data_IF_857770133627
#
_entry.id   IF_857770133627
#
_cell.length_a   1.000
_cell.length_b   1.000
_cell.length_c   1.000
_cell.angle_alpha   90.00
_cell.angle_beta   90.00
_cell.angle_gamma   90.00
#
_symmetry.space_group_name_H-M   'P 1'
#
loop_
_entity.id
_entity.type
_entity.pdbx_description
1 polymer ?
#
# COMPACT_ATOMS: atom_id res chain seq x y z
N UNK A 1 -7.13 -30.82 7.22
CA UNK A 1 -6.87 -30.05 6.72
C UNK A 1 -7.63 -28.58 7.95
N UNK A 2 -6.85 -28.09 8.68
CA UNK A 2 -7.60 -27.55 9.87
C UNK A 2 -7.30 -25.49 9.47
N UNK A 3 -9.04 -25.64 8.63
CA UNK A 3 -9.31 -24.31 8.31
C UNK A 3 -10.00 -23.19 9.25
N UNK A 4 -9.07 -22.48 10.20
CA UNK A 4 -9.74 -21.30 10.51
C UNK A 4 -10.37 -20.22 9.98
N UNK A 5 -11.81 -20.29 9.51
CA UNK A 5 -12.33 -19.51 8.91
C UNK A 5 -12.03 -18.94 7.50
N UNK A 6 -11.86 -20.19 6.74
CA UNK A 6 -11.22 -19.85 5.00
C UNK A 6 -10.31 -19.13 5.05
N UNK A 7 -9.34 -19.39 5.74
CA UNK A 7 -7.89 -18.34 5.57
C UNK A 7 -7.06 -20.01 5.14
N UNK A 8 -6.35 -20.06 4.31
CA UNK A 8 -5.46 -21.24 4.16
C UNK A 8 -3.90 -20.87 4.87
N UNK A 9 -3.38 -22.10 5.11
CA UNK A 9 -2.06 -21.85 5.26
C UNK A 9 -0.89 -21.11 4.74
N UNK A 10 -1.55 -20.44 3.20
CA UNK A 10 -0.65 -20.01 1.98
C UNK A 10 -0.92 -18.67 2.11
N UNK A 11 -1.98 -18.25 2.98
CA UNK A 11 -2.85 -16.85 2.62
C UNK A 11 -1.60 -16.80 4.33
N UNK A 12 -1.99 -17.17 5.31
CA UNK A 12 -0.84 -16.82 6.39
C UNK A 12 0.73 -16.86 6.12
N UNK A 13 1.27 -17.17 5.12
CA UNK A 13 2.64 -17.11 4.63
C UNK A 13 2.63 -15.91 4.43
N UNK A 14 1.47 -15.44 4.12
CA UNK A 14 1.43 -13.91 3.00
C UNK A 14 0.98 -12.99 3.66
N UNK A 15 1.13 -13.29 5.48
CA UNK A 15 0.54 -12.28 5.94
C UNK A 15 1.86 -11.15 6.41
N UNK A 16 1.50 -9.98 6.33
CA UNK A 16 2.71 -9.05 6.40
C UNK A 16 3.52 -8.91 7.60
N UNK A 17 3.15 -9.45 8.93
CA UNK A 17 4.08 -10.18 9.70
C UNK A 17 5.63 -10.90 9.02
N UNK A 18 5.51 -11.65 8.26
CA UNK A 18 5.90 -13.00 7.64
C UNK A 18 6.62 -12.61 6.59
N UNK A 19 5.90 -11.61 5.59
CA UNK A 19 6.74 -11.55 4.26
C UNK A 19 8.07 -10.57 4.17
N UNK A 20 8.63 -11.10 3.34
CA UNK A 20 10.12 -10.61 3.23
C UNK A 20 9.82 -8.95 3.09
N UNK A 21 10.96 -8.18 2.83
CA UNK A 21 11.13 -6.61 2.25
C UNK A 21 10.50 -6.72 1.08
N UNK A 22 11.16 -7.53 0.09
CA UNK A 22 10.63 -7.54 -1.38
C UNK A 22 8.99 -7.67 -1.57
N UNK A 23 8.37 -8.73 -0.88
CA UNK A 23 7.13 -8.78 -0.70
C UNK A 23 6.39 -7.40 -0.85
N UNK A 24 6.51 -7.35 0.65
CA UNK A 24 6.15 -6.00 1.80
C UNK A 24 6.26 -4.71 0.10
N UNK A 25 7.28 -4.58 -0.02
CA UNK A 25 7.53 -3.29 -1.66
C UNK A 25 6.79 -3.69 -2.35
N UNK A 26 6.28 -4.47 -3.09
CA UNK A 26 5.47 -5.22 -3.94
C UNK A 26 4.35 -5.16 -4.20
N UNK A 27 4.08 -5.82 -2.86
CA UNK A 27 2.58 -6.46 -2.17
C UNK A 27 1.40 -5.04 -2.70
N UNK A 28 1.37 -3.91 -2.31
CA UNK A 28 0.70 -2.54 -3.09
C UNK A 28 -0.02 -2.55 -4.79
N UNK A 29 1.41 -2.86 -5.44
CA UNK A 29 0.81 -3.02 -6.64
C UNK A 29 0.50 -4.44 -7.50
N UNK A 30 0.77 -5.39 -7.00
CA UNK A 30 0.31 -6.79 -7.17
C UNK A 30 -0.87 -7.12 -6.50
N UNK A 31 -0.98 -6.46 -5.34
CA UNK A 31 -2.56 -6.04 -4.98
C UNK A 31 -3.30 -5.38 -5.57
N UNK A 32 -2.95 -4.10 -6.07
CA UNK A 32 -4.00 -3.38 -6.94
C UNK A 32 -4.46 -4.11 -8.17
N UNK A 33 -3.22 -4.48 -8.89
CA UNK A 33 -3.48 -5.64 -10.26
C UNK A 33 -4.59 -6.63 -9.63
N UNK A 34 -4.77 -7.39 -8.77
CA UNK A 34 -6.02 -8.29 -8.55
C UNK A 34 -6.51 -7.93 -8.08
N UNK A 35 -6.81 -6.65 -7.49
CA UNK A 35 -8.40 -5.98 -6.97
C UNK A 35 -9.30 -5.20 -8.11
N UNK A 36 -8.71 -5.01 -9.23
CA UNK A 36 -9.24 -3.66 -10.26
C UNK A 36 -10.32 -4.87 -10.90
N UNK A 37 -9.96 -6.18 -11.13
CA UNK A 37 -10.95 -6.98 -11.76
C UNK A 37 -12.47 -7.11 -10.53
N UNK A 38 -12.17 -6.56 -9.31
CA UNK A 38 -12.93 -6.68 -8.32
C UNK A 38 -14.01 -5.35 -8.41
N UNK A 39 -16.19 -6.00 -8.66
CA UNK A 39 -16.71 -4.92 -9.24
C UNK A 39 -16.67 -4.40 -7.39
N UNK A 40 -16.66 -2.82 -7.63
CA UNK A 40 -16.49 -1.85 -6.17
C UNK A 40 -16.07 -2.22 -5.41
N UNK A 41 -14.68 -2.54 -5.77
CA UNK A 41 -13.33 -2.93 -4.52
C UNK A 41 -13.13 -1.64 -4.07
N UNK A 42 -13.33 -0.39 -4.74
CA UNK A 42 -12.52 1.23 -4.53
C UNK A 42 -13.84 1.40 -3.17
N UNK A 43 -14.99 1.59 -3.05
CA UNK A 43 -15.86 1.75 -2.63
C UNK A 43 -15.76 0.74 -1.03
N UNK A 44 -15.69 -0.56 -1.46
CA UNK A 44 -15.45 -1.33 -0.62
C UNK A 44 -14.57 -1.36 0.30
N UNK A 45 -13.10 -1.00 -0.10
CA UNK A 45 -11.82 -1.12 0.60
C UNK A 45 -12.07 -0.09 1.07
N UNK A 46 -12.59 1.14 0.54
CA UNK A 46 -12.41 2.54 1.35
C UNK A 46 -13.37 2.37 2.89
N UNK A 47 -14.56 1.29 2.24
CA UNK A 47 -15.45 0.84 3.81
C UNK A 47 -15.09 0.46 4.74
N UNK A 48 -14.25 -0.57 4.42
CA UNK A 48 -13.92 -1.91 4.84
C UNK A 48 -13.11 -0.74 5.94
N UNK A 49 -11.60 -0.47 5.65
CA UNK A 49 -10.59 0.45 5.93
C UNK A 49 -11.36 1.51 7.44
N UNK A 50 -12.12 2.20 6.96
CA UNK A 50 -12.64 3.32 7.69
C UNK A 50 -13.34 2.84 8.62
N UNK A 51 -14.30 1.27 8.61
CA UNK A 51 -14.62 0.49 9.60
C UNK A 51 -13.97 0.33 10.98
N UNK A 52 -13.01 -0.29 10.59
CA UNK A 52 -11.68 -1.39 11.06
C UNK A 52 -10.94 -0.38 11.68
N UNK A 53 -10.30 0.93 11.03
CA UNK A 53 -9.24 1.50 11.27
C UNK A 53 -10.06 3.08 11.40
N UNK A 54 -10.74 3.41 12.52
CA UNK A 54 -11.58 4.86 12.57
C UNK A 54 -10.47 6.17 12.04
N UNK A 55 -9.71 5.91 13.01
CA UNK A 55 -8.44 7.28 12.70
C UNK A 55 -8.08 7.35 11.04
N UNK A 56 -8.32 6.00 10.05
CA UNK A 56 -7.97 6.70 8.55
C UNK A 56 -8.58 6.84 8.09
N UNK A 57 -9.55 7.34 8.19
CA UNK A 57 -10.68 8.33 7.51
C UNK A 57 -10.37 9.96 8.28
N UNK A 58 -9.40 10.12 9.15
CA UNK A 58 -8.52 11.02 9.34
C UNK A 58 -7.46 11.31 8.95
N UNK A 59 -7.05 9.95 8.43
CA UNK A 59 -5.39 10.68 7.65
C UNK A 59 -5.38 11.76 6.65
N UNK A 60 -4.56 12.66 6.72
CA UNK A 60 -4.25 13.24 5.07
C UNK A 60 -2.80 12.65 5.11
N UNK A 61 -2.86 12.27 3.76
CA UNK A 61 -1.68 11.68 3.05
C UNK A 61 -0.74 12.66 3.04
N UNK A 62 -0.78 14.06 2.49
CA UNK A 62 0.08 14.85 1.96
C UNK A 62 0.58 15.33 2.79
N UNK A 63 0.05 15.76 4.28
CA UNK A 63 0.43 15.77 5.43
C UNK A 63 1.55 14.93 6.37
N UNK A 64 0.71 13.82 6.35
CA UNK A 64 1.55 12.45 6.37
C UNK A 64 3.09 12.54 6.06
N UNK A 65 2.76 12.75 4.47
CA UNK A 65 4.50 12.34 3.84
C UNK A 65 5.31 13.57 3.89
N UNK A 66 5.08 14.88 4.60
CA UNK A 66 5.48 16.02 4.90
C UNK A 66 6.48 15.56 6.31
N UNK A 67 6.20 14.70 6.99
CA UNK A 67 6.89 14.25 8.10
C UNK A 67 7.91 12.93 7.79
N UNK A 68 8.10 12.73 6.17
CA UNK A 68 9.23 12.03 5.75
C UNK A 68 10.44 12.92 5.76
N UNK A 69 11.50 12.21 6.29
CA UNK A 69 13.25 12.28 5.81
C UNK A 69 13.33 12.65 4.73
N UNK A 70 12.64 11.58 3.40
CA UNK A 70 12.60 12.25 1.84
C UNK A 70 11.65 12.74 1.46
N UNK A 71 11.11 13.98 1.62
CA UNK A 71 9.60 14.94 2.25
C UNK A 71 9.68 14.95 0.70
N UNK A 72 10.43 15.71 -0.27
CA UNK A 72 10.57 16.20 -1.22
C UNK A 72 10.24 15.21 -2.25
N UNK A 73 10.84 13.94 -1.95
CA UNK A 73 10.83 12.91 -3.53
C UNK A 73 9.89 12.14 -3.38
N UNK A 74 8.88 12.01 -1.79
CA UNK A 74 7.68 11.50 -1.55
C UNK A 74 6.58 12.37 -1.92
N UNK A 75 6.93 13.78 -1.49
CA UNK A 75 5.77 14.41 -2.25
C UNK A 75 5.81 15.01 -4.08
N UNK A 76 6.55 15.01 -4.44
CA UNK A 76 7.27 14.66 -6.22
C UNK A 76 6.62 13.47 -6.46
N UNK A 77 6.33 12.14 -6.20
CA UNK A 77 5.12 11.35 -6.71
C UNK A 77 4.25 11.60 -6.33
N UNK A 78 3.65 12.23 -4.93
CA UNK A 78 2.48 12.50 -4.87
C UNK A 78 1.85 13.46 -5.68
N UNK A 79 2.59 14.75 -5.89
CA UNK A 79 1.79 15.55 -6.77
C UNK A 79 2.01 14.76 -8.24
N UNK A 80 2.17 14.25 -8.77
CA UNK A 80 2.75 13.53 -9.93
C UNK A 80 1.87 12.51 -10.13
N UNK A 81 1.21 12.05 -8.94
CA UNK A 81 -0.24 11.02 -8.85
C UNK A 81 -0.97 11.77 -9.07
N UNK A 82 -1.51 13.00 -8.21
CA UNK A 82 -2.78 13.79 -7.82
C UNK A 82 -2.11 15.13 -8.52
N UNK A 83 -2.40 15.24 -10.14
CA UNK A 83 -2.53 16.42 -10.38
C UNK A 83 -3.57 17.31 -9.70
N UNK A 84 -3.42 18.55 -9.98
CA UNK A 84 -4.05 19.42 -8.21
C UNK A 84 -5.71 19.84 -8.99
N UNK A 85 -6.28 19.22 -9.64
CA UNK A 85 -7.88 19.59 -10.46
C UNK A 85 -8.89 18.24 -10.02
N UNK A 86 -9.27 18.99 -9.02
CA UNK A 86 -11.01 18.33 -8.72
C UNK A 86 -11.12 16.87 -8.02
N UNK A 87 -11.49 17.01 -6.75
CA UNK A 87 -12.27 15.93 -5.97
C UNK A 87 -11.08 15.05 -4.95
N UNK A 88 -9.73 15.70 -4.57
CA UNK A 88 -9.35 14.63 -3.66
C UNK A 88 -9.82 14.23 -2.37
N UNK A 89 -9.35 12.51 -1.74
CA UNK A 89 -10.31 11.87 -0.98
C UNK A 89 -9.12 11.59 -0.41
N UNK A 90 -8.88 11.90 1.28
CA UNK A 90 -8.28 11.07 2.09
C UNK A 90 -8.66 9.93 2.21
N UNK A 91 -8.39 8.63 1.55
CA UNK A 91 -9.12 7.41 1.64
C UNK A 91 -7.91 6.23 1.70
N UNK A 92 -8.54 5.02 1.72
CA UNK A 92 -7.75 4.08 1.90
C UNK A 92 -7.14 3.85 0.19
N UNK A 93 -7.94 3.90 -0.62
CA UNK A 93 -7.51 3.77 -2.22
C UNK A 93 -6.60 4.76 -2.76
N UNK A 94 -6.54 5.96 -2.21
CA UNK A 94 -5.43 7.01 -2.22
C UNK A 94 -4.18 6.12 -1.68
N UNK A 95 -4.05 5.74 -0.48
CA UNK A 95 -2.79 5.47 -0.21
C UNK A 95 -2.36 3.92 -0.51
N UNK A 96 -3.27 3.79 -1.42
CA UNK A 96 -2.50 2.20 -1.55
C UNK A 96 -1.92 3.02 -3.30
N UNK A 97 -2.95 3.42 -3.76
CA UNK A 97 -2.43 4.09 -5.09
C UNK A 97 -1.58 4.72 -5.40
N UNK A 98 -0.78 5.88 -4.02
CA UNK A 98 0.64 6.36 -3.61
C UNK A 98 1.45 5.30 -3.51
N UNK A 99 1.05 4.08 -2.59
CA UNK A 99 2.38 3.15 -2.43
C UNK A 99 2.69 2.39 -3.24
N UNK A 100 1.26 1.96 -4.33
CA UNK A 100 2.08 1.82 -5.67
C UNK A 100 2.91 2.18 -6.63
N UNK A 101 2.20 3.81 -6.81
CA UNK A 101 3.19 4.61 -7.39
C UNK A 101 4.74 4.86 -7.02
N UNK A 102 5.04 4.84 -5.44
CA UNK A 102 6.17 4.88 -4.66
C UNK A 102 7.14 3.86 -5.70
N UNK A 103 6.76 2.78 -5.81
CA UNK A 103 7.54 1.67 -6.19
C UNK A 103 7.87 1.85 -7.85
N UNK A 104 7.34 2.31 -8.83
CA UNK A 104 7.20 2.48 -10.24
C UNK A 104 8.14 4.20 -10.10
N UNK A 105 8.16 5.27 -9.04
CA UNK A 105 8.26 6.97 -9.41
C UNK A 105 9.62 7.24 -8.75
N UNK A 106 9.46 6.36 -7.35
CA UNK A 106 10.69 7.17 -6.08
C UNK A 106 11.80 7.10 -6.52
N UNK A 107 12.65 6.27 -7.41
CA UNK A 107 14.12 6.05 -7.64
C UNK A 107 14.21 7.36 -8.80
N UNK A 108 13.56 8.16 -9.71
CA UNK A 108 13.75 8.86 -10.48
C UNK A 108 13.19 10.54 -9.43
N UNK A 109 12.55 10.12 -9.09
CA UNK A 109 12.20 11.42 -8.45
C UNK A 109 13.22 12.11 -7.12
N UNK A 110 13.95 10.69 -6.56
CA UNK A 110 15.20 10.79 -5.62
C UNK A 110 16.59 11.41 -6.61
N UNK A 111 16.49 11.09 -7.90
CA UNK A 111 17.40 11.12 -9.25
C UNK A 111 17.42 12.57 -8.91
N UNK A 112 16.32 13.47 -8.84
CA UNK A 112 15.92 15.04 -9.18
C UNK A 112 16.45 15.80 -7.49
N UNK A 113 16.36 15.13 -7.00
CA UNK A 113 16.65 15.69 -5.14
C UNK A 113 18.34 15.48 -5.39
N UNK A 114 18.81 16.53 -4.08
CA UNK A 114 20.21 16.38 -3.70
C UNK A 114 20.44 15.25 -3.01
N UNK A 115 19.56 14.14 -2.36
CA UNK A 115 19.06 13.30 -1.60
C UNK A 115 19.83 12.06 -2.15
N UNK A 116 20.37 10.99 -1.35
CA UNK A 116 21.10 9.40 -1.63
C UNK A 116 20.12 9.02 -2.11
N UNK A 117 20.07 8.04 -3.14
CA UNK A 117 19.26 7.10 -3.80
C UNK A 117 19.01 6.10 -2.44
N UNK A 118 17.61 5.59 -2.48
CA UNK A 118 17.11 4.86 -1.47
C UNK A 118 17.44 3.47 -1.95
N UNK A 119 17.95 2.02 -1.05
CA UNK A 119 17.07 1.02 -0.85
C UNK A 119 16.01 0.99 -0.83
N UNK A 120 15.99 -0.14 -1.87
CA UNK A 120 14.28 -0.90 -1.63
C UNK A 120 13.91 -1.28 0.03
N UNK A 121 14.71 -1.76 0.76
CA UNK A 121 14.24 -1.62 2.05
C UNK A 121 13.89 -0.27 2.75
N UNK A 122 14.92 0.61 3.01
CA UNK A 122 14.87 1.98 3.15
C UNK A 122 13.71 2.76 2.79
N UNK A 123 13.30 2.50 1.48
CA UNK A 123 11.80 3.47 1.03
C UNK A 123 10.75 2.55 2.02
N UNK A 124 10.70 1.04 1.55
CA UNK A 124 9.37 0.26 2.60
C UNK A 124 9.57 0.71 4.00
N UNK A 125 11.02 0.56 4.53
CA UNK A 125 10.70 1.09 6.18
C UNK A 125 10.01 2.15 6.60
N UNK A 126 10.57 3.59 5.17
CA UNK A 126 10.21 5.14 5.57
C UNK A 126 8.49 4.77 5.55
N UNK A 127 7.85 4.08 3.95
CA UNK A 127 6.60 4.08 3.58
C UNK A 127 5.81 3.23 5.17
N UNK A 128 6.15 2.10 5.74
CA UNK A 128 5.94 1.81 7.27
C UNK A 128 5.95 2.81 8.39
N UNK A 129 6.99 3.58 8.33
CA UNK A 129 6.79 4.88 9.58
C UNK A 129 5.65 5.75 9.06
N UNK A 130 5.73 5.93 8.11
CA UNK A 130 4.25 7.04 7.83
C UNK A 130 3.02 6.25 7.55
N UNK A 131 2.65 5.45 7.08
CA UNK A 131 1.73 4.07 6.79
C UNK A 131 1.77 2.85 7.57
N UNK A 132 1.55 2.82 8.97
CA UNK A 132 1.83 1.82 10.16
C UNK A 132 0.96 0.34 9.16
N UNK A 133 -0.20 0.73 9.11
CA UNK A 133 -1.07 -0.03 8.95
C UNK A 133 -1.62 -0.65 7.53
N UNK A 134 -1.01 0.20 6.65
CA UNK A 134 -1.19 -0.14 5.35
C UNK A 134 -1.16 -1.42 4.78
N UNK A 135 0.06 -1.93 4.73
CA UNK A 135 -0.34 -3.60 4.52
C UNK A 135 -0.83 -4.25 5.78
N UNK A 136 -1.21 -4.47 6.79
CA UNK A 136 -2.26 -5.22 7.34
C UNK A 136 -3.37 -4.80 7.25
N UNK A 137 -4.05 -3.89 6.83
CA UNK A 137 -5.37 -3.49 6.30
C UNK A 137 -5.59 -3.69 4.72
N UNK A 138 -4.67 -3.74 3.87
CA UNK A 138 -4.94 -4.09 2.71
C UNK A 138 -4.82 -6.35 2.51
N UNK A 139 -3.93 -6.71 3.22
CA UNK A 139 -4.09 -7.91 4.12
C UNK A 139 -5.04 -8.54 4.11
N UNK A 140 -5.56 -7.76 5.10
CA UNK A 140 -7.30 -8.24 5.94
C UNK A 140 -8.18 -7.88 4.83
N UNK A 141 -8.20 -7.05 3.98
CA UNK A 141 -8.92 -6.84 3.48
C UNK A 141 -9.32 -7.95 1.82
N UNK A 142 -7.91 -8.37 1.57
CA UNK A 142 -7.78 -9.44 0.68
C UNK A 142 -8.37 -10.87 1.71
N UNK A 143 -8.02 -11.34 2.37
CA UNK A 143 -7.91 -12.20 3.26
C UNK A 143 -9.66 -12.72 4.20
N UNK A 144 -9.74 -11.57 5.06
CA UNK A 144 -10.60 -11.77 5.61
C UNK A 144 -12.16 -11.00 4.92
N UNK A 145 -12.02 -10.09 4.28
CA UNK A 145 -13.23 -9.21 3.70
C UNK A 145 -13.49 -10.20 2.10
N UNK A 146 -12.93 -10.53 1.27
CA UNK A 146 -12.96 -10.68 -0.01
C UNK A 146 -12.74 -11.94 -0.46
N UNK A 147 -12.39 -12.55 0.73
CA UNK A 147 -11.74 -14.02 0.73
C UNK A 147 -11.05 -14.16 -0.78
N UNK A 148 -10.07 -13.71 -1.06
CA UNK A 148 -9.20 -13.63 -2.38
C UNK A 148 -8.11 -13.96 -1.58
N UNK A 149 -7.38 -15.38 -2.37
CA UNK A 149 -6.20 -15.90 -1.92
C UNK A 149 -4.70 -15.11 -2.07
N UNK A 150 -3.97 -14.77 -1.38
CA UNK A 150 -2.50 -14.55 -1.68
C UNK A 150 -1.69 -14.71 -2.58
N UNK A 151 -2.01 -15.91 -2.99
CA UNK A 151 -1.20 -16.47 -3.92
C UNK A 151 -0.83 -15.83 -4.97
N UNK A 152 -1.02 -14.99 -5.20
CA UNK A 152 -0.97 -13.59 -6.95
C UNK A 152 0.85 -12.85 -5.90
N UNK A 153 0.88 -13.24 -5.02
CA UNK A 153 2.00 -12.62 -4.39
C UNK A 153 3.54 -13.79 -4.64
N UNK A 154 2.95 -15.07 -5.20
CA UNK A 154 4.03 -16.04 -5.76
C UNK A 154 4.25 -16.10 -7.37
N UNK A 155 3.63 -14.96 -7.66
CA UNK A 155 4.23 -15.04 -9.24
C UNK A 155 5.25 -13.64 -9.41
N UNK A 156 5.50 -13.20 -8.24
CA UNK A 156 5.99 -12.20 -8.40
C UNK A 156 7.70 -12.17 -7.52
N UNK A 157 8.47 -13.29 -7.73
CA UNK A 157 9.43 -14.33 -7.20
C UNK A 157 9.96 -14.80 -8.63
N UNK A 158 10.61 -13.86 -9.77
CA UNK A 158 11.10 -14.12 -11.07
C UNK A 158 11.71 -12.68 -10.84
#
# INVERSE_FOLDING_TARGET
MAEIQGVTLADLWHHPLLMTCNERYYFPHEALIEVMCVENWETDYANYTENHIPSYGKRNIETTIQNSKYAIAFESVYQETYQREDGYQNNAVVELTYSKNIVDRIGKNLAKTNQKSLTMHEVEQELTSLFPERLTELYSFFVVKKKISMSFLQSSRV
#
